data_IF_057893415056
#
_entry.id   IF_057893415056
#
_cell.length_a   1.000
_cell.length_b   1.000
_cell.length_c   1.000
_cell.angle_alpha   90.00
_cell.angle_beta   90.00
_cell.angle_gamma   90.00
#
_symmetry.space_group_name_H-M   'P 1'
#
loop_
_entity.id
_entity.type
_entity.pdbx_description
1 polymer ?
#
# COMPACT_ATOMS: atom_id res chain seq x y z
N UNK A 1 -9.25 -54.27 -11.98
CA UNK A 1 -8.38 -53.67 -10.65
C UNK A 1 -7.24 -52.62 -11.00
N UNK A 2 -7.45 -51.44 -11.04
CA UNK A 2 -6.66 -50.60 -11.50
C UNK A 2 -7.32 -49.34 -10.19
N UNK A 3 -5.59 -49.41 -9.33
CA UNK A 3 -6.43 -48.42 -8.18
C UNK A 3 -6.08 -46.92 -8.90
N UNK A 4 -6.56 -46.11 -8.55
CA UNK A 4 -6.61 -44.70 -8.76
C UNK A 4 -6.23 -43.63 -7.53
N UNK A 5 -4.82 -43.72 -7.38
CA UNK A 5 -4.09 -42.91 -6.62
C UNK A 5 -4.45 -40.76 -6.49
N UNK A 6 -5.55 -40.72 -5.50
CA UNK A 6 -6.21 -39.73 -5.58
C UNK A 6 -4.32 -39.00 -4.75
N UNK A 7 -4.27 -37.97 -5.46
CA UNK A 7 -3.26 -36.59 -5.38
C UNK A 7 -3.71 -35.28 -4.13
N UNK A 8 -3.58 -35.30 -3.17
CA UNK A 8 -4.02 -33.77 -2.78
C UNK A 8 -3.67 -32.80 -3.06
N UNK A 9 -4.71 -31.98 -3.61
CA UNK A 9 -4.22 -30.49 -3.41
C UNK A 9 -3.31 -29.89 -2.93
N UNK A 10 -1.89 -29.62 -3.58
CA UNK A 10 -0.45 -28.96 -2.66
C UNK A 10 -1.04 -27.44 -2.40
N UNK A 11 -1.83 -27.13 -1.51
CA UNK A 11 -1.73 -26.07 -1.24
C UNK A 11 -1.18 -25.27 -0.12
N UNK A 12 0.26 -24.94 -0.93
CA UNK A 12 1.17 -24.33 -0.62
C UNK A 12 1.39 -22.53 -0.34
N UNK A 13 0.36 -22.11 -0.18
CA UNK A 13 0.07 -20.76 0.38
C UNK A 13 1.45 -20.95 1.14
N UNK A 14 2.25 -19.28 0.58
CA UNK A 14 3.13 -18.82 1.53
C UNK A 14 3.29 -18.31 2.61
N UNK A 15 3.64 -19.11 3.72
CA UNK A 15 3.06 -18.57 5.20
C UNK A 15 4.11 -17.29 5.38
N UNK A 16 3.79 -16.02 5.63
CA UNK A 16 4.37 -14.74 5.61
C UNK A 16 5.18 -15.46 6.95
N UNK A 17 6.52 -14.90 6.47
CA UNK A 17 7.83 -15.09 7.82
C UNK A 17 6.70 -14.73 8.82
N UNK A 18 6.78 -15.15 10.34
CA UNK A 18 6.99 -14.53 11.29
C UNK A 18 8.11 -13.22 11.77
N UNK A 19 7.38 -11.82 11.49
CA UNK A 19 8.62 -10.96 12.54
C UNK A 19 8.51 -11.21 13.56
N UNK A 20 9.70 -11.04 13.90
CA UNK A 20 10.26 -11.04 15.74
C UNK A 20 9.29 -9.62 15.99
N UNK A 21 8.56 -9.86 17.21
CA UNK A 21 8.04 -8.34 17.55
C UNK A 21 9.17 -7.68 18.09
N UNK A 22 9.25 -6.73 17.48
CA UNK A 22 9.85 -5.73 18.14
C UNK A 22 8.86 -4.77 19.59
N UNK A 23 10.12 -5.27 20.52
CA UNK A 23 9.33 -4.62 21.71
C UNK A 23 7.84 -4.22 22.10
N UNK A 24 6.88 -5.13 22.15
CA UNK A 24 5.31 -4.63 22.30
C UNK A 24 5.81 -3.79 23.34
N UNK A 25 5.50 -2.51 23.20
CA UNK A 25 5.16 -1.44 23.94
C UNK A 25 3.51 -1.52 24.98
N UNK A 26 3.13 -1.85 25.88
CA UNK A 26 1.33 -2.32 26.58
C UNK A 26 1.05 -0.50 26.15
N UNK A 27 -0.06 -1.08 25.53
CA UNK A 27 -0.95 0.35 24.89
C UNK A 27 -1.05 1.03 26.08
N UNK A 28 -0.78 2.70 26.04
CA UNK A 28 -1.20 3.51 26.71
C UNK A 28 -3.06 3.57 27.07
N UNK A 29 -3.49 3.74 28.55
CA UNK A 29 -5.42 3.39 28.19
C UNK A 29 -5.95 4.64 27.93
N UNK A 30 -6.02 5.77 27.05
CA UNK A 30 -6.46 6.77 26.72
C UNK A 30 -6.54 6.94 25.33
N UNK A 31 -7.32 5.66 24.37
CA UNK A 31 -7.33 5.87 23.13
C UNK A 31 -8.34 7.05 22.92
N UNK A 32 -8.34 8.33 23.07
CA UNK A 32 -8.92 9.33 21.99
C UNK A 32 -9.62 8.10 20.76
N UNK A 33 -11.03 8.68 19.78
CA UNK A 33 -11.69 8.03 18.67
C UNK A 33 -10.22 8.38 17.52
N UNK A 34 -9.13 7.60 17.35
CA UNK A 34 -8.25 7.94 16.46
C UNK A 34 -7.48 7.10 16.12
N UNK A 35 -6.79 6.36 15.70
CA UNK A 35 -5.81 5.30 14.91
C UNK A 35 -4.65 5.16 15.90
N UNK A 36 -4.74 3.66 16.34
CA UNK A 36 -3.68 3.43 17.21
C UNK A 36 -2.31 3.90 17.17
N UNK A 37 -1.35 4.06 17.66
CA UNK A 37 0.01 4.92 17.41
C UNK A 37 0.67 3.64 16.55
N UNK A 38 0.59 2.26 16.90
CA UNK A 38 1.22 1.17 16.17
C UNK A 38 0.60 1.20 14.75
N UNK A 39 -0.70 0.96 14.76
CA UNK A 39 -1.55 1.35 13.11
C UNK A 39 -1.39 2.18 12.57
N UNK A 40 -0.87 3.50 12.66
CA UNK A 40 -0.37 4.29 12.18
C UNK A 40 0.86 4.47 12.05
N UNK A 41 1.99 4.20 12.61
CA UNK A 41 3.42 3.73 12.10
C UNK A 41 3.68 2.65 10.96
N UNK A 42 2.93 1.59 11.05
CA UNK A 42 2.62 0.89 10.42
C UNK A 42 2.18 1.07 8.61
N UNK A 43 1.69 2.12 8.65
CA UNK A 43 0.37 2.76 7.57
C UNK A 43 1.85 3.51 6.90
N UNK A 44 2.64 4.45 7.78
CA UNK A 44 3.48 5.53 7.67
C UNK A 44 4.12 4.83 7.02
N UNK A 45 4.75 4.01 7.57
CA UNK A 45 6.14 2.95 6.96
C UNK A 45 5.64 2.25 5.65
N UNK A 46 4.67 1.97 5.46
CA UNK A 46 4.23 1.20 4.12
C UNK A 46 4.06 1.94 2.77
N UNK A 47 3.79 3.50 3.52
CA UNK A 47 3.23 4.28 2.97
C UNK A 47 4.70 5.04 1.88
N UNK A 48 6.42 4.90 2.72
CA UNK A 48 7.22 5.58 2.64
C UNK A 48 7.95 4.37 1.33
N UNK A 49 8.16 3.08 1.70
CA UNK A 49 7.89 1.97 0.99
C UNK A 49 7.28 2.13 -0.24
N UNK A 50 5.68 2.32 -0.19
CA UNK A 50 4.93 2.27 -1.40
C UNK A 50 6.07 3.69 -2.37
N UNK A 51 6.27 4.42 -1.95
CA UNK A 51 6.70 5.88 -2.42
C UNK A 51 8.24 5.27 -3.51
N UNK A 52 8.97 4.58 -2.54
CA UNK A 52 10.21 3.87 -2.94
C UNK A 52 9.94 3.12 -3.76
N UNK A 53 8.99 2.20 -4.13
CA UNK A 53 8.61 1.89 -4.87
C UNK A 53 8.32 2.49 -6.71
N UNK A 54 7.74 3.51 -6.27
CA UNK A 54 7.59 4.03 -7.19
C UNK A 54 8.83 4.57 -8.14
N UNK A 55 9.98 5.13 -7.28
CA UNK A 55 10.98 5.52 -7.98
C UNK A 55 11.98 3.93 -9.27
N UNK A 56 11.30 2.65 -8.96
CA UNK A 56 12.18 1.67 -9.24
C UNK A 56 11.62 2.26 -11.39
N UNK A 57 12.13 2.10 -12.33
CA UNK A 57 12.05 2.67 -13.30
C UNK A 57 11.10 0.90 -14.61
N UNK A 58 11.08 -0.09 -13.40
CA UNK A 58 10.60 -1.24 -13.87
C UNK A 58 8.76 -1.41 -13.51
N UNK A 59 7.60 -0.78 -14.78
CA UNK A 59 6.78 -0.57 -14.19
C UNK A 59 5.68 -1.90 -14.00
N UNK A 60 6.30 -3.28 -14.29
CA UNK A 60 5.70 -4.39 -14.18
C UNK A 60 6.06 -4.39 -12.66
N UNK A 61 7.41 -4.77 -12.16
CA UNK A 61 8.13 -4.46 -10.71
C UNK A 61 7.22 -4.25 -9.61
N UNK A 62 7.51 -2.92 -9.96
CA UNK A 62 6.57 -1.88 -9.14
C UNK A 62 4.95 -1.99 -8.84
N UNK A 63 4.45 -2.41 -9.65
CA UNK A 63 3.27 -2.83 -9.30
C UNK A 63 3.69 -4.49 -8.55
N UNK A 64 4.10 -5.09 -8.97
CA UNK A 64 4.11 -6.04 -7.63
C UNK A 64 4.42 -5.83 -6.50
N UNK A 65 5.22 -5.29 -6.33
CA UNK A 65 6.15 -4.39 -5.59
C UNK A 65 5.20 -3.99 -4.55
N UNK A 66 4.35 -3.05 -4.75
CA UNK A 66 3.01 -2.46 -4.20
C UNK A 66 2.36 -3.24 -3.81
N UNK A 67 2.15 -4.17 -4.60
CA UNK A 67 0.50 -4.91 -4.28
C UNK A 67 1.16 -6.01 -3.30
N UNK A 68 2.48 -6.22 -3.04
CA UNK A 68 2.94 -7.07 -2.04
C UNK A 68 3.00 -5.94 -0.61
N UNK A 69 3.31 -4.87 -0.48
CA UNK A 69 3.59 -4.24 0.37
C UNK A 69 2.17 -3.96 0.72
N UNK A 70 1.28 -3.69 0.33
CA UNK A 70 -0.64 -3.54 0.48
C UNK A 70 -0.42 -4.33 1.24
N UNK A 71 -0.57 -5.62 0.68
CA UNK A 71 -1.19 -6.59 1.37
C UNK A 71 -0.48 -7.14 3.09
N UNK A 72 0.52 -6.68 3.00
CA UNK A 72 1.40 -7.09 4.07
C UNK A 72 1.27 -5.87 5.02
N UNK A 73 0.97 -4.78 5.13
CA UNK A 73 0.33 -3.72 5.63
C UNK A 73 -1.02 -4.15 6.09
N UNK A 74 -2.43 -4.65 5.48
CA UNK A 74 -3.13 -4.96 5.33
C UNK A 74 -3.33 -6.20 6.72
N UNK A 75 -2.27 -7.37 6.56
CA UNK A 75 -2.05 -8.54 7.20
C UNK A 75 -1.52 -7.93 8.68
N UNK A 76 -0.30 -6.85 8.75
CA UNK A 76 0.20 -6.37 9.79
C UNK A 76 -1.49 -5.57 11.28
N UNK A 77 -2.23 -4.52 10.11
CA UNK A 77 -3.37 -3.80 10.89
C UNK A 77 -4.14 -5.12 11.54
N UNK A 78 -4.82 -6.16 10.43
CA UNK A 78 -5.48 -6.93 11.48
C UNK A 78 -4.81 -7.48 12.43
N UNK A 79 -3.90 -8.42 12.45
CA UNK A 79 -2.97 -8.94 13.06
C UNK A 79 -3.34 -8.22 14.66
N UNK A 80 -2.94 -6.90 14.59
CA UNK A 80 -2.84 -5.71 15.47
C UNK A 80 -4.10 -5.65 16.12
N UNK A 81 -5.37 -6.15 15.47
CA UNK A 81 -6.54 -6.36 16.02
C UNK A 81 -7.64 -7.60 16.34
N UNK A 82 -6.34 -8.53 16.43
CA UNK A 82 -6.82 -9.61 17.10
C UNK A 82 -7.27 -10.31 15.53
N UNK A 83 -7.55 -9.89 14.58
CA UNK A 83 -8.55 -10.29 13.35
C UNK A 83 -7.79 -11.27 12.55
N UNK A 84 -7.80 -12.13 11.73
CA UNK A 84 -7.48 -13.55 11.04
C UNK A 84 -8.03 -13.33 9.65
N UNK A 85 -7.42 -12.27 8.62
CA UNK A 85 -8.18 -12.41 7.30
C UNK A 85 -7.29 -13.55 6.55
N UNK A 86 -8.47 -14.24 5.65
CA UNK A 86 -8.03 -14.87 4.96
C UNK A 86 -7.40 -14.25 3.51
N UNK A 87 -6.65 -14.90 2.72
CA UNK A 87 -5.82 -14.44 2.10
C UNK A 87 -7.24 -13.72 0.77
N UNK A 88 -7.66 -14.17 0.09
CA UNK A 88 -8.78 -13.27 -0.45
C UNK A 88 -9.49 -12.42 -0.13
N UNK A 89 -9.65 -12.37 1.34
CA UNK A 89 -10.25 -10.94 1.92
C UNK A 89 -8.86 -9.92 2.06
N UNK A 90 -7.48 -10.48 2.15
CA UNK A 90 -6.54 -9.26 1.95
C UNK A 90 -6.56 -9.12 0.47
N UNK A 91 -6.24 -10.27 -0.62
CA UNK A 91 -6.30 -9.78 -1.86
C UNK A 91 -7.47 -8.57 -2.43
N UNK A 92 -9.19 -8.72 -2.23
CA UNK A 92 -9.97 -8.32 -1.99
C UNK A 92 -9.67 -6.66 -1.72
N UNK A 93 -9.74 -6.81 -0.92
CA UNK A 93 -9.02 -5.12 0.12
C UNK A 93 -7.90 -4.25 -0.61
N UNK A 94 -7.10 -4.90 -0.95
CA UNK A 94 -5.53 -4.25 -1.41
C UNK A 94 -6.07 -4.16 -2.88
N UNK A 95 -6.74 -5.02 -4.01
CA UNK A 95 -7.38 -4.71 -5.38
C UNK A 95 -6.81 -2.93 -5.74
N UNK A 96 -6.59 -2.86 -6.53
CA UNK A 96 -6.34 -1.54 -7.58
C UNK A 96 -7.04 -1.69 -8.60
N UNK A 97 -8.44 -1.11 -8.78
CA UNK A 97 -9.21 -1.33 -9.87
C UNK A 97 -8.76 -0.32 -11.10
N UNK A 98 -7.71 -0.68 -11.70
CA UNK A 98 -7.04 0.06 -12.63
C UNK A 98 -5.29 -0.46 -13.45
N UNK A 99 -4.82 -1.23 -12.68
CA UNK A 99 -3.85 -2.08 -12.95
C UNK A 99 -3.93 -2.58 -14.09
N UNK A 100 -4.80 -2.26 -15.36
CA UNK A 100 -4.89 -2.80 -16.92
C UNK A 100 -3.47 -2.68 -17.58
N UNK A 101 -2.44 -3.92 -16.92
CA UNK A 101 -0.97 -4.09 -17.84
C UNK A 101 -1.49 -3.87 -19.57
N UNK A 102 -2.87 -3.67 -19.88
CA UNK A 102 -3.35 -3.65 -21.49
C UNK A 102 -2.48 -2.57 -22.61
N UNK A 103 -2.05 -0.87 -21.20
CA UNK A 103 -2.16 0.28 -22.13
C UNK A 103 -0.33 0.06 -22.14
N UNK A 104 0.40 -0.44 -22.39
CA UNK A 104 2.01 -0.40 -21.91
C UNK A 104 2.80 -1.02 -22.91
N UNK A 105 1.71 -1.65 -23.92
CA UNK A 105 1.83 -2.23 -25.58
C UNK A 105 2.13 -0.97 -26.08
N UNK A 106 1.49 0.36 -26.27
CA UNK A 106 1.10 1.35 -27.21
C UNK A 106 2.53 2.17 -26.92
N UNK A 107 2.44 2.51 -25.92
CA UNK A 107 3.29 3.55 -25.12
C UNK A 107 4.87 3.64 -25.34
N UNK A 108 5.28 2.19 -25.51
CA UNK A 108 6.60 2.02 -25.53
C UNK A 108 6.88 2.05 -27.19
N UNK A 109 6.24 2.22 -28.41
CA UNK A 109 6.86 2.05 -29.70
C UNK A 109 6.46 4.06 -30.12
N UNK A 110 5.61 4.42 -29.24
CA UNK A 110 5.75 5.96 -29.18
C UNK A 110 7.30 6.64 -28.95
N UNK A 111 7.98 5.92 -27.84
CA UNK A 111 8.95 6.99 -27.48
C UNK A 111 10.04 6.39 -27.97
N UNK A 112 10.37 5.78 -28.86
CA UNK A 112 11.30 5.10 -30.26
C UNK A 112 11.47 6.60 -31.27
N UNK A 113 10.19 7.17 -31.64
CA UNK A 113 10.32 7.72 -32.51
C UNK A 113 10.61 9.60 -31.78
N UNK A 114 10.93 9.83 -30.80
CA UNK A 114 11.17 11.03 -30.30
C UNK A 114 12.90 11.52 -30.44
N UNK A 115 13.04 12.77 -30.46
CA UNK A 115 14.63 12.98 -31.18
C UNK A 115 15.13 12.82 -29.21
N UNK A 116 16.29 12.13 -29.06
CA UNK A 116 17.23 12.31 -27.94
C UNK A 116 17.26 13.61 -27.02
N UNK A 117 17.09 14.90 -27.67
CA UNK A 117 17.01 16.20 -27.24
C UNK A 117 15.65 16.76 -26.68
N UNK A 118 15.03 16.28 -27.01
CA UNK A 118 13.74 16.40 -26.31
C UNK A 118 13.32 15.57 -25.82
N UNK A 119 13.93 13.75 -25.85
CA UNK A 119 13.49 13.04 -24.13
C UNK A 119 14.50 13.76 -23.01
N UNK A 120 15.14 14.24 -23.00
CA UNK A 120 15.96 14.81 -21.72
C UNK A 120 14.84 16.21 -21.28
N UNK A 121 14.84 16.93 -22.03
CA UNK A 121 14.00 17.66 -21.65
C UNK A 121 12.46 17.60 -20.95
N UNK A 122 11.98 16.30 -21.99
CA UNK A 122 10.73 16.04 -21.32
C UNK A 122 10.87 15.10 -20.32
N UNK A 123 12.30 14.25 -20.27
CA UNK A 123 12.47 13.44 -18.86
C UNK A 123 12.20 14.19 -17.59
N UNK A 124 12.81 15.59 -17.35
CA UNK A 124 12.59 16.53 -16.63
C UNK A 124 11.06 16.74 -16.26
N UNK A 125 10.50 17.01 -17.01
CA UNK A 125 8.89 17.33 -16.93
C UNK A 125 8.41 16.33 -16.40
N UNK A 126 8.64 14.99 -17.12
CA UNK A 126 7.96 13.77 -16.80
C UNK A 126 8.20 13.80 -15.10
N UNK A 127 9.26 13.42 -14.72
CA UNK A 127 9.78 13.54 -13.61
C UNK A 127 9.06 14.01 -12.26
N UNK A 128 8.71 15.46 -12.74
CA UNK A 128 7.24 15.93 -11.62
C UNK A 128 6.20 15.41 -12.25
N UNK A 129 5.74 15.56 -13.10
CA UNK A 129 4.60 14.82 -13.03
C UNK A 129 4.41 12.84 -12.30
N UNK A 130 5.22 12.50 -12.65
CA UNK A 130 5.60 10.97 -11.90
C UNK A 130 5.62 11.12 -10.10
N UNK A 131 6.11 12.32 -9.46
CA UNK A 131 6.69 12.47 -8.16
C UNK A 131 4.51 12.95 -8.16
N UNK A 132 4.07 14.13 -8.64
CA UNK A 132 2.87 14.05 -8.38
C UNK A 132 1.77 12.43 -8.35
N UNK A 133 2.25 11.96 -9.55
CA UNK A 133 1.40 11.28 -9.59
C UNK A 133 1.62 10.19 -8.17
N UNK A 134 2.61 9.90 -7.72
CA UNK A 134 3.18 8.93 -6.54
C UNK A 134 2.73 9.28 -5.47
N UNK A 135 2.58 10.83 -5.10
CA UNK A 135 2.06 11.98 -3.86
C UNK A 135 0.88 11.25 -3.94
N UNK A 136 -0.06 11.45 -5.06
CA UNK A 136 -1.62 11.09 -5.14
C UNK A 136 -1.47 9.85 -5.06
N UNK A 137 -0.90 8.64 -5.44
CA UNK A 137 -1.40 7.26 -5.31
C UNK A 137 -0.94 7.03 -3.80
N UNK A 138 0.46 7.37 -3.28
CA UNK A 138 0.60 7.17 -1.53
C UNK A 138 -0.96 8.04 -1.12
N UNK A 139 -0.96 9.08 -1.22
CA UNK A 139 -2.52 9.53 -0.67
C UNK A 139 -3.77 9.14 -0.51
N UNK A 140 -4.23 8.34 -1.79
CA UNK A 140 -5.35 6.96 -1.68
C UNK A 140 -4.75 6.16 -0.84
N UNK A 141 -3.69 5.75 -0.96
CA UNK A 141 -3.41 4.27 -0.36
C UNK A 141 -3.43 4.90 1.21
N UNK A 142 -3.31 5.81 1.81
CA UNK A 142 -3.25 6.41 3.03
C UNK A 142 -4.36 6.41 3.43
N UNK A 143 -5.70 7.54 2.73
CA UNK A 143 -7.09 7.14 2.81
C UNK A 143 -7.70 5.49 3.08
N UNK A 144 -7.51 4.89 1.98
CA UNK A 144 -7.46 3.53 2.13
C UNK A 144 -7.36 2.70 2.99
N UNK A 145 -5.64 2.64 3.81
CA UNK A 145 -5.10 1.81 4.62
C UNK A 145 -6.07 2.80 6.44
N UNK A 146 -6.26 4.11 6.21
CA UNK A 146 -7.31 4.48 7.61
C UNK A 146 -8.66 4.16 7.37
N UNK A 147 -9.25 4.21 6.11
CA UNK A 147 -10.55 3.09 6.26
C UNK A 147 -10.74 1.22 6.92
N UNK A 148 -9.33 0.49 6.39
CA UNK A 148 -9.58 -0.48 6.80
C UNK A 148 -8.64 -0.54 8.03
N UNK A 149 -8.31 0.51 8.92
CA UNK A 149 -8.11 -0.05 10.12
C UNK A 149 -9.34 0.79 10.86
N UNK A 150 -9.99 1.68 10.36
CA UNK A 150 -11.44 1.59 10.91
C UNK A 150 -12.24 0.53 10.81
N UNK A 151 -12.33 0.13 9.29
CA UNK A 151 -13.43 -1.22 9.42
C UNK A 151 -12.98 -2.48 10.82
N UNK A 152 -12.00 -2.77 10.87
CA UNK A 152 -11.16 -3.27 11.48
C UNK A 152 -11.51 -3.11 12.90
N UNK A 153 -11.28 -2.55 13.23
CA UNK A 153 -11.85 -1.03 14.70
C UNK A 153 -13.34 -1.78 14.88
N UNK A 154 -13.94 -1.71 13.99
CA UNK A 154 -15.45 -1.32 14.45
C UNK A 154 -16.09 -2.55 13.61
N UNK A 155 -15.20 -3.60 13.50
CA UNK A 155 -15.73 -5.23 13.17
C UNK A 155 -16.89 -5.12 11.82
N UNK A 156 -16.72 -4.46 10.77
CA UNK A 156 -17.41 -4.33 9.97
C UNK A 156 -17.12 -5.22 8.60
N UNK A 157 -16.13 -6.33 9.03
CA UNK A 157 -15.63 -7.27 8.07
C UNK A 157 -16.21 -8.72 8.77
N UNK A 158 -16.97 -8.34 9.94
CA UNK A 158 -17.99 -9.35 10.29
C UNK A 158 -19.06 -9.51 9.52
N UNK A 159 -19.44 -11.06 9.10
CA UNK A 159 -18.83 -11.98 9.05
C UNK A 159 -17.50 -12.28 8.59
N UNK A 160 -16.66 -12.80 8.67
CA UNK A 160 -15.34 -13.39 8.00
C UNK A 160 -16.13 -14.08 6.83
N UNK A 161 -15.23 -13.34 5.76
CA UNK A 161 -15.78 -14.40 4.39
C UNK A 161 -15.17 -12.28 3.55
N UNK A 162 -15.49 -13.50 2.30
CA UNK A 162 -15.31 -12.68 0.61
C UNK A 162 -16.27 -11.29 0.18
N UNK A 163 -17.66 -11.87 0.98
CA UNK A 163 -18.87 -10.84 0.39
C UNK A 163 -18.25 -9.32 1.68
N UNK A 164 -18.20 -9.49 3.06
CA UNK A 164 -17.75 -8.93 3.53
C UNK A 164 -17.32 -8.28 2.90
N UNK A 165 -16.18 -8.19 2.47
CA UNK A 165 -14.52 -7.79 2.09
C UNK A 165 -14.75 -6.99 0.75
N UNK A 166 -15.40 -7.46 0.01
CA UNK A 166 -15.83 -7.07 -1.19
C UNK A 166 -17.20 -5.76 -0.69
N UNK A 167 -17.94 -5.92 -0.14
CA UNK A 167 -19.13 -5.03 0.48
C UNK A 167 -17.83 -3.99 0.81
N UNK A 168 -17.25 -3.77 1.69
CA UNK A 168 -16.18 -3.13 2.41
C UNK A 168 -15.48 -2.67 1.25
N UNK A 169 -14.28 -3.16 0.10
CA UNK A 169 -14.06 -2.50 -0.47
C UNK A 169 -14.60 -1.27 -1.39
N UNK A 170 -15.98 -1.80 -2.12
CA UNK A 170 -16.65 -0.82 -2.84
C UNK A 170 -17.28 0.34 -2.19
N UNK A 171 -17.77 0.07 -1.01
CA UNK A 171 -17.84 1.20 0.05
C UNK A 171 -16.19 1.90 0.10
N UNK A 172 -15.71 1.77 0.57
CA UNK A 172 -14.72 2.36 0.52
C UNK A 172 -13.78 3.23 -0.55
N UNK A 173 -13.99 2.02 -2.02
CA UNK A 173 -13.76 3.03 -3.03
C UNK A 173 -14.72 4.20 -3.62
N UNK A 174 -16.01 4.24 -3.04
CA UNK A 174 -17.38 4.89 -3.36
C UNK A 174 -16.32 6.64 -2.32
N UNK A 175 -16.09 6.07 -1.47
CA UNK A 175 -15.82 7.31 0.03
C UNK A 175 -14.42 8.07 -0.79
N UNK A 176 -13.24 7.03 -0.98
CA UNK A 176 -12.06 7.64 -1.56
C UNK A 176 -12.19 8.54 -2.37
N UNK A 177 -13.05 8.00 -3.95
CA UNK A 177 -13.08 8.71 -4.92
C UNK A 177 -13.92 10.00 -4.47
N UNK A 178 -14.41 10.26 -4.02
CA UNK A 178 -15.22 11.58 -3.31
C UNK A 178 -14.43 12.26 -2.51
N UNK A 179 -12.89 11.94 -1.58
CA UNK A 179 -12.50 12.71 -1.22
C UNK A 179 -11.42 13.24 -1.29
N UNK A 180 -11.54 14.68 -0.74
CA UNK A 180 -10.23 15.20 -0.90
C UNK A 180 -9.21 15.13 -0.40
N UNK A 181 -7.85 14.42 -1.25
CA UNK A 181 -6.88 13.80 -0.90
C UNK A 181 -5.75 15.07 -0.35
N UNK A 182 -6.15 16.61 -0.85
CA UNK A 182 -4.95 17.50 -1.09
C UNK A 182 -4.37 17.57 0.04
N UNK A 183 -4.97 17.62 1.63
CA UNK A 183 -3.94 17.76 2.91
C UNK A 183 -2.94 16.83 2.88
N UNK A 184 -3.14 15.57 2.88
CA UNK A 184 -2.42 14.24 2.74
C UNK A 184 -1.35 14.72 1.43
N UNK A 185 -1.50 14.57 0.59
CA UNK A 185 -0.59 15.26 -0.75
C UNK A 185 0.55 16.38 -0.37
N UNK A 186 -0.25 17.17 0.46
CA UNK A 186 0.48 18.41 0.79
C UNK A 186 1.56 17.64 1.97
N UNK A 187 1.19 17.15 2.61
CA UNK A 187 2.19 16.73 3.82
C UNK A 187 2.76 15.49 3.24
N UNK A 188 2.63 15.06 2.29
CA UNK A 188 3.18 13.70 1.65
C UNK A 188 4.87 14.67 0.83
N UNK A 189 3.85 15.42 -0.19
CA UNK A 189 4.85 16.18 -0.97
C UNK A 189 5.94 17.16 0.04
N UNK A 190 5.72 17.60 1.00
CA UNK A 190 6.45 18.34 2.12
C UNK A 190 7.52 17.58 2.51
N UNK A 191 7.40 16.68 3.45
CA UNK A 191 8.81 15.08 3.30
C UNK A 191 9.53 14.60 2.44
N UNK A 192 8.65 14.35 1.23
CA UNK A 192 9.32 14.05 0.22
C UNK A 192 10.38 15.44 -0.17
N UNK A 193 9.81 16.33 -0.45
CA UNK A 193 10.85 17.54 -0.75
C UNK A 193 11.82 17.66 0.20
N UNK A 194 11.59 17.86 2.16
CA UNK A 194 13.09 17.85 2.25
C UNK A 194 13.51 16.56 2.90
N UNK A 195 13.61 15.10 2.46
CA UNK A 195 14.37 14.15 2.81
C UNK A 195 14.16 13.60 1.27
N UNK A 196 14.88 14.52 0.41
CA UNK A 196 15.16 14.00 -1.17
C UNK A 196 16.44 12.85 -0.88
N UNK A 197 17.46 12.75 -0.75
CA UNK A 197 18.90 12.13 -0.47
C UNK A 197 18.72 11.08 0.14
N UNK A 198 17.87 10.67 1.42
CA UNK A 198 17.62 10.24 2.45
C UNK A 198 16.69 8.86 1.02
N UNK A 199 15.47 9.42 1.15
CA UNK A 199 14.58 8.57 0.16
C UNK A 199 15.09 8.12 -1.19
N UNK A 200 16.50 8.60 -1.80
CA UNK A 200 16.69 8.45 -3.40
C UNK A 200 18.19 7.74 -2.85
N UNK A 201 18.41 7.31 -1.63
CA UNK A 201 18.88 6.39 -0.98
C UNK A 201 18.43 5.27 -0.66
N UNK A 202 17.60 5.29 0.19
CA UNK A 202 16.47 3.91 0.49
C UNK A 202 15.99 3.28 -1.01
N UNK A 203 15.62 4.06 -1.96
CA UNK A 203 15.15 3.77 -3.23
C UNK A 203 16.37 3.14 -3.79
N UNK A 204 17.40 3.21 -3.67
CA UNK A 204 18.74 2.62 -4.49
C UNK A 204 18.93 1.05 -3.98
N UNK A 205 18.65 1.35 -2.79
CA UNK A 205 18.68 -0.35 -2.17
C UNK A 205 17.24 -1.29 -2.30
N UNK A 206 16.31 -0.65 -2.57
CA UNK A 206 15.05 -1.20 -3.14
C UNK A 206 15.52 -1.21 -4.89
N UNK A 207 15.58 -1.05 -5.36
CA UNK A 207 16.18 -0.91 -7.05
C UNK A 207 17.61 -1.98 -6.81
N UNK A 208 18.13 -2.03 -6.09
CA UNK A 208 18.93 -2.71 -6.25
C UNK A 208 19.07 -4.30 -5.65
N UNK A 209 18.11 -4.43 -4.82
CA UNK A 209 17.54 -5.70 -4.64
C UNK A 209 16.42 -6.39 -5.76
N UNK A 210 15.55 -5.29 -6.49
CA UNK A 210 14.82 -6.16 -7.47
C UNK A 210 15.59 -5.95 -8.68
N UNK A 211 16.40 -5.48 -9.23
CA UNK A 211 17.45 -5.90 -9.98
C UNK A 211 18.00 -6.73 -10.06
N UNK A 212 18.73 -7.03 -8.96
CA UNK A 212 19.08 -8.38 -8.78
C UNK A 212 18.10 -9.77 -9.00
N UNK A 213 16.79 -9.46 -8.84
CA UNK A 213 16.13 -10.57 -9.93
C UNK A 213 16.12 -11.22 -11.27
N UNK A 214 17.01 -11.95 -11.21
CA UNK A 214 16.51 -12.18 -12.99
C UNK A 214 15.29 -12.80 -13.31
N UNK A 215 14.74 -12.53 -14.73
CA UNK A 215 13.81 -12.09 -15.34
C UNK A 215 12.69 -13.41 -15.08
N UNK A 216 13.47 -14.44 -14.99
CA UNK A 216 12.36 -15.60 -14.59
C UNK A 216 11.68 -15.83 -13.60
N UNK A 217 12.23 -14.61 -12.17
CA UNK A 217 12.30 -15.08 -11.02
C UNK A 217 11.45 -13.81 -10.46
N UNK A 218 10.67 -13.51 -11.73
CA UNK A 218 9.90 -11.81 -11.34
C UNK A 218 8.11 -12.18 -10.77
N UNK A 219 7.91 -12.86 -10.49
CA UNK A 219 6.58 -13.87 -9.64
C UNK A 219 6.53 -13.07 -8.26
N UNK A 220 5.42 -12.73 -7.37
CA UNK A 220 5.11 -12.10 -6.47
C UNK A 220 6.09 -12.64 -5.40
N UNK A 221 6.36 -13.34 -5.08
CA UNK A 221 7.09 -14.14 -3.89
C UNK A 221 8.60 -14.20 -3.95
N UNK A 222 9.21 -13.99 -5.40
CA UNK A 222 10.64 -13.61 -5.21
C UNK A 222 10.61 -12.25 -4.80
N UNK A 223 9.73 -11.42 -5.67
CA UNK A 223 9.94 -9.55 -4.99
C UNK A 223 9.57 -9.27 -3.67
N UNK A 224 8.65 -10.37 -3.32
CA UNK A 224 8.46 -10.31 -1.71
C UNK A 224 9.65 -10.59 -0.66
N UNK A 225 10.48 -11.71 -0.97
CA UNK A 225 11.68 -12.01 -0.36
C UNK A 225 12.42 -10.69 -0.54
N UNK A 226 12.90 -10.44 -1.97
CA UNK A 226 14.03 -9.04 -2.34
C UNK A 226 13.60 -8.00 -1.07
N UNK A 227 12.53 -7.37 -1.20
CA UNK A 227 11.69 -6.01 -0.93
C UNK A 227 12.26 -6.36 1.26
N UNK A 228 12.11 -7.73 1.63
CA UNK A 228 11.81 -7.86 3.08
C UNK A 228 13.13 -8.03 3.07
N UNK A 229 14.48 -8.24 2.28
CA UNK A 229 15.72 -7.67 2.65
C UNK A 229 16.12 -6.37 1.88
N UNK A 230 15.31 -5.20 1.56
CA UNK A 230 15.61 -4.32 1.05
C UNK A 230 14.88 -3.19 2.10
N UNK A 231 14.18 -3.74 2.91
CA UNK A 231 13.70 -2.97 4.19
C UNK A 231 14.31 -3.26 5.52
N UNK A 232 15.27 -4.61 5.24
CA UNK A 232 16.19 -4.21 7.00
C UNK A 232 17.06 -3.72 6.56
N UNK A 233 17.30 -3.15 5.27
CA UNK A 233 18.63 -2.14 4.64
C UNK A 233 18.11 -0.90 4.82
N UNK A 234 17.01 -1.02 4.82
CA UNK A 234 16.48 0.70 4.48
C UNK A 234 15.60 1.23 6.39
N UNK A 235 15.67 0.65 6.94
CA UNK A 235 15.09 0.43 8.29
C UNK A 235 16.04 1.79 8.97
N UNK A 236 17.12 1.80 9.16
CA UNK A 236 17.78 2.97 9.57
C UNK A 236 17.31 4.13 8.80
N UNK A 237 17.81 3.91 7.45
CA UNK A 237 17.18 5.58 6.79
C UNK A 237 16.07 6.08 6.61
N UNK A 238 14.64 5.33 6.82
CA UNK A 238 13.49 5.22 6.84
C UNK A 238 12.87 5.97 8.28
N UNK A 239 13.76 5.76 8.97
CA UNK A 239 13.36 5.62 10.34
C UNK A 239 13.35 7.21 10.65
N UNK A 240 14.11 8.15 10.19
CA UNK A 240 14.55 9.42 10.18
C UNK A 240 13.15 10.06 9.51
N UNK A 241 12.73 9.43 8.63
CA UNK A 241 11.26 10.03 7.89
C UNK A 241 9.77 9.54 8.46
N UNK A 242 9.75 8.54 9.21
CA UNK A 242 8.69 8.24 9.40
C UNK A 242 7.94 9.28 10.87
N UNK A 243 8.73 9.64 11.64
CA UNK A 243 8.32 10.85 12.54
C UNK A 243 7.61 12.15 12.11
N UNK A 244 8.81 12.79 10.79
CA UNK A 244 8.23 13.99 10.53
C UNK A 244 7.19 13.78 9.85
N UNK A 245 6.56 12.59 8.71
CA UNK A 245 5.52 12.49 8.21
C UNK A 245 4.65 12.18 9.07
N UNK A 246 4.52 11.39 10.29
CA UNK A 246 3.62 11.12 11.53
C UNK A 246 3.23 12.55 11.86
N UNK A 247 4.05 12.84 12.24
CA UNK A 247 4.05 15.04 12.66
C UNK A 247 3.04 15.60 11.65
N UNK A 248 3.76 15.51 10.44
CA UNK A 248 3.20 16.17 9.20
C UNK A 248 1.75 15.73 8.97
N UNK A 249 1.10 14.59 8.98
CA UNK A 249 -0.19 13.70 8.99
C UNK A 249 -1.13 14.33 10.45
N UNK A 250 -0.77 13.78 11.76
CA UNK A 250 -1.03 14.56 12.99
C UNK A 250 -1.79 16.04 12.70
N UNK A 251 -0.98 16.78 11.86
CA UNK A 251 -1.54 18.50 11.94
C UNK A 251 -2.51 18.08 10.92
N UNK A 252 -3.04 17.40 10.20
CA UNK A 252 -3.97 17.49 9.18
C UNK A 252 -5.46 17.35 10.33
N UNK A 253 -6.25 18.50 9.92
CA UNK A 253 -7.70 18.46 11.05
C UNK A 253 -8.49 17.16 11.34
N UNK A 254 -9.09 16.82 12.52
CA UNK A 254 -9.12 15.36 12.75
C UNK A 254 -10.55 15.02 12.24
N UNK A 255 -11.67 16.30 11.89
CA UNK A 255 -13.01 16.14 10.74
C UNK A 255 -12.79 15.54 9.60
N UNK A 256 -11.28 16.01 8.88
CA UNK A 256 -11.25 15.33 7.88
C UNK A 256 -11.59 13.80 7.74
N UNK A 257 -10.82 13.19 8.89
CA UNK A 257 -11.22 11.72 9.01
C UNK A 257 -12.34 10.91 9.34
N UNK A 258 -12.83 11.89 10.28
CA UNK A 258 -13.71 11.90 10.65
C UNK A 258 -15.13 11.70 9.40
N UNK A 259 -15.25 12.74 8.70
CA UNK A 259 -16.26 12.80 7.75
C UNK A 259 -16.24 11.29 7.16
N UNK A 260 -14.63 11.13 6.68
CA UNK A 260 -14.62 9.79 5.72
C UNK A 260 -15.21 8.40 6.41
N UNK A 261 -15.01 8.51 7.59
CA UNK A 261 -15.42 6.94 8.66
C UNK A 261 -17.03 7.27 8.84
N UNK A 262 -17.41 8.43 8.71
CA UNK A 262 -19.03 8.61 8.62
C UNK A 262 -19.69 7.96 7.21
N UNK A 263 -18.98 8.52 6.10
CA UNK A 263 -19.38 8.42 4.71
C UNK A 263 -19.23 7.27 4.57
N UNK A 264 -18.06 6.21 5.21
CA UNK A 264 -18.02 4.98 5.00
C UNK A 264 -19.29 4.10 6.10
N UNK A 265 -19.75 4.46 6.50
CA UNK A 265 -20.39 4.08 7.76
C UNK A 265 -22.11 4.45 6.71
N UNK A 266 -22.37 5.51 6.67
CA UNK A 266 -23.34 5.92 5.31
C UNK A 266 -23.28 5.00 4.11
N UNK A 267 -22.21 4.38 3.55
CA UNK A 267 -22.23 3.91 2.33
C UNK A 267 -22.62 2.37 2.53
N UNK A 268 -22.04 1.44 3.52
CA UNK A 268 -22.44 0.43 4.19
C UNK A 268 -23.95 0.57 4.49
N UNK A 269 -24.45 1.23 5.01
CA UNK A 269 -25.95 1.31 5.35
C UNK A 269 -26.71 1.39 4.09
N UNK A 270 -26.40 2.02 3.33
CA UNK A 270 -26.78 1.79 1.75
C UNK A 270 -27.11 0.73 0.81
N UNK A 271 -25.83 0.13 1.09
CA UNK A 271 -25.71 -1.40 0.69
C UNK A 271 -26.44 -2.27 1.19
N UNK A 272 -26.85 -2.28 3.05
CA UNK A 272 -27.92 -3.66 3.61
C UNK A 272 -29.15 -3.10 3.03
N UNK A 273 -29.77 -2.31 2.38
CA UNK A 273 -31.24 -1.99 2.22
C UNK A 273 -31.36 -2.75 0.73
N UNK A 274 -32.57 -3.95 1.06
CA UNK A 274 -33.03 -4.66 -0.24
C UNK A 274 -33.66 -3.63 -1.04
N UNK A 275 -33.06 -3.90 -2.02
CA UNK A 275 -34.18 -3.15 -3.32
C UNK A 275 -35.39 -3.31 -3.19
#
# INVERSE_FOLDING_TARGET
>A
MADNQDTPPSDSAPRPPALTPATVRTPSPAAEPGISAESHDIIILHLIYGMLTGWIPVPIVDGLAADYLRRRMVYQLAAGHGEKLSSEQVHILTEERGSCLGCVGGCLFALISIPFRLVTLLARALQVLRIKRFVESAGRAYHTARLIEYALRTKKLHPAGAPAALRVRAAMDRVVATTNTTPVNKALLSILQGNKDMLRTAAAYFNRALRALPFRKRDADHVGDALQQAEAQTATSVGGIVWPLRSALDAIPPQHFTEMEAALDAELARDDKPL
#
